data_IF_637417012957
#
_entry.id   IF_637417012957
#
_cell.length_a   1.000
_cell.length_b   1.000
_cell.length_c   1.000
_cell.angle_alpha   90.00
_cell.angle_beta   90.00
_cell.angle_gamma   90.00
#
_symmetry.space_group_name_H-M   'P 1'
#
loop_
_entity.id
_entity.type
_entity.pdbx_description
1 polymer ?
#
# COMPACT_ATOMS: atom_id res chain seq x y z
N UNK A 1 -34.14 -15.12 27.88
CA UNK A 1 -33.55 -13.88 28.77
C UNK A 1 -31.96 -14.46 28.58
N UNK A 2 -32.02 -15.65 28.16
CA UNK A 2 -30.13 -16.06 28.52
C UNK A 2 -29.43 -15.92 26.64
N UNK A 3 -30.06 -15.90 26.01
CA UNK A 3 -30.06 -15.82 24.49
C UNK A 3 -29.60 -13.90 24.46
N UNK A 4 -30.65 -13.57 25.00
CA UNK A 4 -30.34 -11.39 24.93
C UNK A 4 -29.25 -11.37 25.21
N UNK A 5 -28.77 -11.70 26.83
CA UNK A 5 -27.34 -11.88 26.83
C UNK A 5 -25.82 -12.02 26.26
N UNK A 6 -26.32 -13.03 26.17
CA UNK A 6 -25.35 -13.85 24.81
C UNK A 6 -24.92 -13.10 24.01
N UNK A 7 -26.31 -12.53 22.79
CA UNK A 7 -26.13 -11.45 21.86
C UNK A 7 -25.30 -10.34 22.40
N UNK A 8 -25.56 -9.58 23.25
CA UNK A 8 -25.38 -8.68 23.71
C UNK A 8 -23.78 -8.67 24.35
N UNK A 9 -23.11 -9.81 24.33
CA UNK A 9 -21.79 -10.10 24.82
C UNK A 9 -21.11 -9.94 24.05
N UNK A 10 -21.09 -10.97 22.54
CA UNK A 10 -21.13 -11.12 21.31
C UNK A 10 -20.94 -9.85 20.71
N UNK A 11 -21.73 -8.89 20.65
CA UNK A 11 -21.91 -7.84 20.19
C UNK A 11 -20.95 -6.66 20.33
N UNK A 12 -20.87 -6.29 21.97
CA UNK A 12 -19.79 -6.11 22.60
C UNK A 12 -18.59 -6.26 22.17
N UNK A 13 -18.13 -7.55 22.16
CA UNK A 13 -16.87 -8.12 21.20
C UNK A 13 -16.59 -7.90 20.30
N UNK A 14 -17.76 -8.20 19.32
CA UNK A 14 -17.09 -7.64 17.89
C UNK A 14 -16.73 -6.58 18.14
N UNK A 15 -17.58 -5.58 18.09
CA UNK A 15 -17.20 -3.67 18.56
C UNK A 15 -15.83 -3.76 19.30
N UNK A 16 -15.44 -4.51 20.12
CA UNK A 16 -14.06 -4.24 20.73
C UNK A 16 -13.04 -4.72 19.46
N UNK A 17 -13.27 -6.11 18.97
CA UNK A 17 -12.28 -6.55 17.73
C UNK A 17 -12.46 -5.41 16.40
N UNK A 18 -13.41 -4.80 16.37
CA UNK A 18 -13.66 -3.81 15.20
C UNK A 18 -12.46 -2.11 15.69
N UNK A 19 -13.14 -2.29 16.77
CA UNK A 19 -12.13 -0.55 17.43
C UNK A 19 -10.57 -1.22 17.37
N UNK A 20 -10.76 -2.22 17.65
CA UNK A 20 -8.52 -2.68 17.57
C UNK A 20 -7.72 -2.39 16.29
N UNK A 21 -8.81 -3.34 15.56
CA UNK A 21 -8.97 -3.77 14.24
C UNK A 21 -8.38 -2.07 13.61
N UNK A 22 -9.36 -1.08 13.25
CA UNK A 22 -9.07 0.30 13.04
C UNK A 22 -7.93 0.85 13.69
N UNK A 23 -7.44 0.95 15.04
CA UNK A 23 -6.29 1.42 15.90
C UNK A 23 -5.14 0.94 15.11
N UNK A 24 -5.35 -0.48 14.99
CA UNK A 24 -4.34 -1.26 14.26
C UNK A 24 -3.66 -0.87 12.87
N UNK A 25 -4.62 -0.71 11.90
CA UNK A 25 -4.98 -0.10 11.10
C UNK A 25 -4.06 1.32 10.59
N UNK A 26 -4.95 2.10 11.52
CA UNK A 26 -4.57 3.57 11.65
C UNK A 26 -3.07 3.63 11.87
N UNK A 27 -2.20 2.82 12.63
CA UNK A 27 -0.86 2.85 13.43
C UNK A 27 -0.04 2.78 11.86
N UNK A 28 -0.65 1.74 11.14
CA UNK A 28 -0.08 1.66 9.97
C UNK A 28 0.40 2.74 8.73
N UNK A 29 -1.36 3.39 8.80
CA UNK A 29 -1.27 4.01 7.35
C UNK A 29 -0.87 5.77 8.01
N UNK A 30 -0.39 5.95 9.35
CA UNK A 30 -0.28 6.93 9.87
C UNK A 30 1.26 7.21 10.38
N UNK A 31 2.00 5.82 9.72
CA UNK A 31 3.35 5.81 10.34
C UNK A 31 4.40 6.17 9.59
N UNK A 32 5.12 7.36 10.17
CA UNK A 32 6.16 7.97 9.24
C UNK A 32 6.99 7.20 8.02
N UNK A 33 6.69 7.48 7.00
CA UNK A 33 7.57 7.44 5.68
C UNK A 33 8.49 7.54 5.61
N UNK A 34 9.86 7.17 4.84
CA UNK A 34 10.90 7.11 4.03
C UNK A 34 10.36 7.98 2.87
N UNK A 35 11.07 9.08 2.55
CA UNK A 35 10.68 9.99 1.41
C UNK A 35 11.44 10.29 0.60
N UNK A 36 11.68 10.06 -1.25
CA UNK A 36 12.51 10.98 -1.83
C UNK A 36 11.45 11.28 -3.12
N UNK A 37 12.32 12.39 -3.43
CA UNK A 37 11.60 13.15 -4.45
C UNK A 37 11.89 12.97 -5.76
N UNK A 38 10.97 13.04 -7.05
CA UNK A 38 11.59 12.89 -8.34
C UNK A 38 12.30 13.54 -9.00
N UNK A 39 12.76 13.14 -9.83
CA UNK A 39 14.04 14.25 -10.51
C UNK A 39 13.10 15.44 -10.99
N UNK A 40 11.91 15.34 -11.72
CA UNK A 40 11.65 16.84 -11.85
C UNK A 40 11.04 17.24 -10.95
N UNK A 41 11.56 16.95 -9.52
CA UNK A 41 10.67 17.94 -8.47
C UNK A 41 9.15 18.00 -8.10
N UNK A 42 8.17 17.01 -9.31
CA UNK A 42 6.87 17.04 -9.14
C UNK A 42 6.89 16.67 -7.91
N UNK A 43 6.74 15.04 -7.93
CA UNK A 43 6.07 13.90 -7.53
C UNK A 43 6.83 13.49 -6.02
N UNK A 44 6.68 12.97 -4.96
CA UNK A 44 7.28 12.53 -3.95
C UNK A 44 6.66 11.06 -3.86
N UNK A 45 7.54 10.28 -3.47
CA UNK A 45 7.59 8.88 -3.73
C UNK A 45 7.97 8.54 -2.06
N UNK A 46 6.99 7.78 -1.45
CA UNK A 46 7.30 7.36 0.05
C UNK A 46 7.08 5.95 0.56
N UNK A 47 7.45 5.56 1.32
CA UNK A 47 7.44 4.00 1.71
C UNK A 47 7.24 3.97 3.28
N UNK A 48 6.17 3.15 3.56
CA UNK A 48 5.70 3.24 4.99
C UNK A 48 5.95 1.71 5.34
N UNK A 49 6.60 1.05 5.82
CA UNK A 49 6.68 0.03 6.76
C UNK A 49 4.85 -0.77 7.49
N UNK A 50 4.64 -1.54 6.76
CA UNK A 50 3.41 -2.01 7.31
C UNK A 50 3.29 -3.04 8.83
N UNK A 51 4.49 -3.56 8.76
CA UNK A 51 4.87 -4.16 10.27
C UNK A 51 4.12 -4.06 11.65
N UNK A 52 3.60 -4.60 11.97
CA UNK A 52 3.02 -4.45 13.29
C UNK A 52 1.66 -5.76 13.76
N UNK A 53 0.49 -5.48 14.34
CA UNK A 53 -0.44 -5.99 14.88
C UNK A 53 -0.86 -7.13 13.43
N UNK A 54 -1.26 -5.93 12.60
CA UNK A 54 -2.26 -6.55 11.71
C UNK A 54 -0.96 -7.55 9.94
N UNK A 55 -0.08 -7.53 10.68
CA UNK A 55 1.18 -7.76 9.84
C UNK A 55 1.71 -8.55 10.55
N UNK A 56 2.02 -9.82 11.33
CA UNK A 56 3.07 -10.42 12.25
C UNK A 56 4.78 -10.03 11.30
N UNK A 57 6.02 -10.14 11.96
CA UNK A 57 6.77 -10.45 11.29
C UNK A 57 7.54 -8.98 10.41
N UNK A 58 6.51 -8.71 10.31
CA UNK A 58 7.03 -7.11 9.17
C UNK A 58 7.21 -7.75 7.88
N UNK A 59 8.32 -6.70 7.58
CA UNK A 59 9.15 -6.94 6.09
C UNK A 59 8.22 -6.86 5.11
N UNK A 60 7.25 -6.46 5.80
CA UNK A 60 5.98 -5.73 3.98
C UNK A 60 5.76 -4.07 4.33
N UNK A 61 5.29 -3.64 3.67
CA UNK A 61 5.40 -2.30 3.68
C UNK A 61 4.12 -1.58 2.51
N UNK A 62 3.63 -0.48 2.30
CA UNK A 62 3.49 0.03 0.85
C UNK A 62 3.89 1.38 0.16
N UNK A 63 3.90 1.79 -0.98
CA UNK A 63 4.72 2.54 -1.63
C UNK A 63 3.27 3.83 -1.77
N UNK A 64 3.59 5.16 -1.47
CA UNK A 64 2.79 5.61 -2.05
C UNK A 64 3.49 6.92 -2.97
N UNK A 65 2.97 7.27 -3.86
CA UNK A 65 3.27 8.79 -4.69
C UNK A 65 1.91 9.93 -4.35
N UNK A 66 2.93 11.14 -4.31
CA UNK A 66 2.28 12.17 -4.05
C UNK A 66 2.91 12.91 -5.46
N UNK A 67 1.86 13.77 -5.75
CA UNK A 67 1.64 14.98 -6.93
C UNK A 67 1.84 15.81 -6.09
N UNK A 68 3.12 17.12 -5.77
CA UNK A 68 2.79 18.05 -5.24
C UNK A 68 2.45 19.31 -5.70
N UNK A 69 1.91 18.77 -7.15
CA UNK A 69 0.52 20.20 -7.66
C UNK A 69 -0.82 19.91 -6.84
N UNK A 70 -0.85 18.41 -6.83
CA UNK A 70 -1.89 18.03 -5.78
C UNK A 70 -1.68 17.29 -4.36
N UNK A 71 -1.37 17.84 -3.50
CA UNK A 71 -0.77 17.03 -2.71
C UNK A 71 -1.83 15.66 -1.85
N UNK A 72 -3.15 16.63 -2.02
CA UNK A 72 -4.25 15.87 -1.24
C UNK A 72 -4.49 14.69 -1.76
N UNK A 73 -4.34 14.43 -2.99
CA UNK A 73 -4.11 12.96 -4.11
C UNK A 73 -2.73 11.77 -3.33
N UNK A 74 -2.92 11.51 -2.91
CA UNK A 74 -2.28 10.47 -1.98
C UNK A 74 -2.38 8.52 -2.97
N UNK A 75 -1.15 8.17 -3.65
CA UNK A 75 -2.09 7.16 -4.85
C UNK A 75 -0.98 5.87 -3.89
N UNK A 76 -1.46 5.14 -3.14
CA UNK A 76 -1.07 3.87 -2.35
C UNK A 76 -1.09 2.89 -3.01
N UNK A 77 -0.01 1.77 -3.13
CA UNK A 77 0.05 0.56 -3.80
C UNK A 77 -0.73 -0.57 -2.61
N UNK A 78 -1.22 -1.92 -2.95
CA UNK A 78 -1.10 -2.72 -2.65
C UNK A 78 0.51 -3.11 -1.31
N UNK A 79 0.31 -3.77 -0.39
CA UNK A 79 1.24 -4.83 0.33
C UNK A 79 2.34 -5.65 -0.94
N UNK A 80 3.65 -4.83 -0.47
CA UNK A 80 5.19 -4.78 -1.00
C UNK A 80 5.93 -5.46 0.07
N UNK A 81 7.00 -5.80 -0.41
CA UNK A 81 8.40 -6.54 0.51
C UNK A 81 9.16 -5.15 0.73
N UNK A 82 9.49 -5.01 2.22
CA UNK A 82 10.56 -4.08 2.55
C UNK A 82 11.63 -3.97 1.69
N UNK A 83 11.99 -5.38 1.85
CA UNK A 83 13.79 -5.37 1.22
C UNK A 83 13.82 -5.24 -0.73
N UNK A 84 12.62 -5.23 -1.29
CA UNK A 84 12.45 -4.98 -2.73
C UNK A 84 12.90 -3.16 -3.21
N UNK A 85 12.92 -2.52 -2.11
CA UNK A 85 12.50 -0.70 -2.20
C UNK A 85 14.26 -0.56 -2.72
N UNK A 86 14.53 -0.08 -3.27
CA UNK A 86 15.16 0.86 -4.10
C UNK A 86 14.52 2.09 -4.32
N UNK A 87 14.77 3.45 -3.30
CA UNK A 87 14.14 4.24 -3.76
C UNK A 87 14.43 5.18 -4.93
N UNK A 88 15.62 4.52 -5.77
CA UNK A 88 15.84 5.38 -6.92
C UNK A 88 14.73 5.19 -7.94
N UNK A 89 13.97 6.31 -8.14
CA UNK A 89 13.35 6.21 -8.87
C UNK A 89 13.02 6.90 -10.93
N UNK A 90 12.94 6.42 -11.61
CA UNK A 90 13.30 6.91 -13.19
C UNK A 90 11.69 7.81 -13.66
N UNK A 91 12.01 8.96 -13.65
CA UNK A 91 10.58 9.28 -13.71
C UNK A 91 10.49 10.09 -15.31
N UNK A 92 9.52 9.60 -16.55
CA UNK A 92 9.50 10.32 -17.96
C UNK A 92 8.33 10.80 -17.94
N UNK A 93 7.96 10.91 -19.17
CA UNK A 93 6.04 11.72 -19.29
C UNK A 93 5.39 11.28 -19.05
N UNK A 94 5.19 9.65 -18.91
CA UNK A 94 4.14 8.49 -19.10
C UNK A 94 4.14 8.14 -17.27
N UNK A 95 5.25 8.22 -16.57
CA UNK A 95 5.24 6.92 -15.87
C UNK A 95 6.29 7.65 -14.68
N UNK A 96 6.08 6.63 -13.85
CA UNK A 96 7.44 6.89 -12.22
C UNK A 96 7.38 5.64 -12.30
N UNK A 97 8.60 5.08 -12.38
CA UNK A 97 9.12 3.84 -11.83
C UNK A 97 10.31 3.76 -11.03
N UNK A 98 10.21 2.60 -10.15
CA UNK A 98 11.48 1.80 -9.36
C UNK A 98 11.38 0.27 -10.05
N UNK A 99 12.31 0.10 -9.36
CA UNK A 99 12.80 -1.46 -9.59
C UNK A 99 11.89 -2.36 -9.44
N UNK A 100 11.12 -2.92 -10.20
CA UNK A 100 10.44 -3.34 -10.58
C UNK A 100 8.35 -3.16 -10.07
N UNK A 101 8.43 -2.07 -10.15
CA UNK A 101 7.27 -1.08 -10.06
C UNK A 101 7.29 0.42 -11.01
N UNK A 102 5.78 0.30 -11.59
CA UNK A 102 5.49 1.13 -12.44
C UNK A 102 4.45 1.83 -12.21
N UNK A 103 3.90 3.27 -12.47
CA UNK A 103 3.17 4.15 -11.86
C UNK A 103 2.68 4.62 -12.90
N UNK A 104 1.68 4.28 -13.49
CA UNK A 104 1.40 5.27 -14.97
C UNK A 104 0.26 6.32 -14.56
N UNK A 105 1.09 7.74 -14.91
CA UNK A 105 0.80 8.60 -15.01
C UNK A 105 -0.98 9.20 -15.34
N UNK A 106 -1.20 8.90 -16.96
CA UNK A 106 -2.16 8.65 -16.98
C UNK A 106 -3.63 8.14 -16.84
N UNK A 107 -3.80 6.81 -16.26
CA UNK A 107 -4.59 6.00 -15.27
C UNK A 107 -4.48 6.33 -14.26
N UNK A 108 -3.08 6.50 -13.39
CA UNK A 108 -3.45 6.41 -11.79
C UNK A 108 -3.06 5.10 -11.47
N UNK A 109 -2.72 4.22 -12.20
CA UNK A 109 -2.46 2.63 -11.93
C UNK A 109 -1.39 2.32 -11.67
N UNK A 110 -0.73 1.19 -10.72
CA UNK A 110 -0.07 0.61 -10.82
C UNK A 110 0.32 -0.75 -11.25
N UNK A 111 1.48 -0.97 -12.07
CA UNK A 111 1.85 -2.00 -12.61
C UNK A 111 2.93 -2.72 -11.74
N UNK A 112 2.93 -4.21 -11.01
CA UNK A 112 4.22 -4.61 -10.06
C UNK A 112 4.24 -5.32 -11.28
N UNK A 113 5.43 -5.66 -11.23
CA UNK A 113 6.47 -6.64 -12.08
C UNK A 113 7.94 -7.66 -11.04
N UNK A 114 7.73 -8.07 -9.83
CA UNK A 114 8.06 -9.06 -8.96
C UNK A 114 7.80 -10.27 -9.36
N UNK A 115 8.28 -11.08 -10.17
CA UNK A 115 7.20 -12.60 -10.11
C UNK A 115 6.78 -13.44 -8.67
N UNK A 116 7.41 -12.97 -7.50
CA UNK A 116 7.63 -13.51 -6.18
C UNK A 116 5.64 -12.79 -5.42
N UNK A 117 5.39 -11.85 -6.19
CA UNK A 117 4.66 -11.07 -5.61
C UNK A 117 3.04 -11.63 -5.46
N UNK A 118 2.81 -11.59 -4.22
CA UNK A 118 1.59 -11.92 -3.74
C UNK A 118 0.21 -11.01 -3.02
N UNK A 119 -0.79 -11.43 -3.21
CA UNK A 119 -1.79 -10.41 -2.78
C UNK A 119 -2.32 -11.17 -1.35
N UNK A 120 -1.99 -9.62 -0.63
CA UNK A 120 -2.23 -9.75 0.96
C UNK A 120 -3.92 -9.41 1.50
N UNK A 121 -4.33 -9.82 2.25
CA UNK A 121 -5.89 -9.90 2.32
C UNK A 121 -5.96 -8.56 3.26
N UNK A 122 -4.62 -7.37 3.25
CA UNK A 122 -5.17 -6.55 3.98
C UNK A 122 -4.73 -5.21 2.81
N UNK A 123 -4.68 -5.74 1.91
CA UNK A 123 -4.32 -5.03 0.64
C UNK A 123 -5.57 -4.08 0.04
N UNK A 124 -6.85 -5.09 0.77
CA UNK A 124 -8.25 -4.20 0.25
C UNK A 124 -8.29 -2.74 1.39
N UNK A 125 -7.72 -2.31 2.92
CA UNK A 125 -7.66 -1.58 3.29
C UNK A 125 -6.02 -0.47 3.07
N UNK A 126 -5.13 -1.05 2.28
CA UNK A 126 -3.93 0.03 2.71
C UNK A 126 -4.02 0.46 0.99
N UNK A 127 -4.24 -0.30 -0.02
CA UNK A 127 -4.17 0.07 -1.00
C UNK A 127 -5.48 1.03 -1.31
N UNK A 128 -5.30 2.37 -2.44
CA UNK A 128 -6.45 2.80 -2.94
C UNK A 128 -6.32 2.99 -3.98
N UNK A 129 -5.16 2.54 -5.02
CA UNK A 129 -4.99 2.59 -6.28
C UNK A 129 -4.83 1.40 -7.15
N UNK A 130 -5.80 1.73 -8.51
CA UNK A 130 -5.61 0.55 -9.05
C UNK A 130 -4.48 0.20 -9.17
N UNK A 131 -4.21 -1.58 -9.43
CA UNK A 131 -3.16 -1.90 -9.81
C UNK A 131 -3.36 -3.47 -10.50
N UNK A 132 -2.11 -3.72 -11.44
CA UNK A 132 -2.06 -5.04 -12.20
C UNK A 132 -1.16 -5.70 -11.90
N UNK A 133 -0.73 -6.85 -12.15
CA UNK A 133 0.46 -7.45 -11.88
C UNK A 133 0.77 -8.96 -12.96
N UNK A 134 1.76 -8.48 -13.55
CA UNK A 134 2.64 -8.94 -14.15
C UNK A 134 3.61 -9.88 -14.16
N UNK A 135 3.29 -11.27 -13.70
CA UNK A 135 3.71 -12.51 -13.77
C UNK A 135 5.16 -12.65 -14.65
N UNK A 136 5.22 -12.05 -15.75
CA UNK A 136 5.64 -12.45 -16.49
C UNK A 136 6.81 -11.67 -16.67
N UNK A 137 8.81 -12.43 -17.11
CA UNK A 137 9.83 -11.12 -16.81
C UNK A 137 10.40 -11.17 -17.99
N UNK A 138 9.21 -11.11 -19.03
CA UNK A 138 9.58 -10.25 -20.81
C UNK A 138 9.45 -9.38 -20.73
N UNK A 139 9.04 -8.33 -19.84
CA UNK A 139 8.44 -7.42 -19.89
C UNK A 139 7.17 -6.50 -20.79
N UNK A 140 6.46 -7.89 -21.15
CA UNK A 140 5.09 -7.66 -21.59
C UNK A 140 3.75 -7.60 -21.03
N UNK A 141 3.46 -6.77 -20.10
CA UNK A 141 2.43 -6.19 -19.72
C UNK A 141 0.95 -6.07 -20.71
N UNK A 142 0.45 -6.78 -21.21
CA UNK A 142 -0.15 -6.99 -21.91
C UNK A 142 -2.02 -7.73 -21.35
#
# INVERSE_FOLDING_TARGET
MKYRKTLTVLVLLLFACALVFVCALNTVLERKPYSSTSPSGRYLLQHASAGGLLVPFGGQGYLQIIDLKEPQRVYRTPLIKDWSLDLRMFEDDNSISIFGLEFIKATKTYIIQWPDWKHHWLDKFISNTPYEFCAETDGNCY
#
